data_IF_524711847671
#
_entry.id   IF_524711847671
#
_cell.length_a   1.000
_cell.length_b   1.000
_cell.length_c   1.000
_cell.angle_alpha   90.00
_cell.angle_beta   90.00
_cell.angle_gamma   90.00
#
_symmetry.space_group_name_H-M   'P 1'
#
loop_
_entity.id
_entity.type
_entity.pdbx_description
1 polymer ?
#
# COMPACT_ATOMS: atom_id res chain seq x y z
N UNK A 1 27.64 16.06 -5.00
CA UNK A 1 28.74 17.05 -4.27
C UNK A 1 28.14 17.50 -3.20
N UNK A 2 28.43 16.85 -2.29
CA UNK A 2 27.98 17.51 -0.92
C UNK A 2 28.78 18.15 -0.12
N UNK A 3 28.39 19.45 -0.25
CA UNK A 3 28.81 21.03 0.27
C UNK A 3 27.93 21.13 1.43
N UNK A 4 28.92 20.68 3.00
CA UNK A 4 28.27 21.59 4.13
C UNK A 4 28.31 23.27 3.98
N UNK A 5 26.92 23.20 3.62
CA UNK A 5 26.64 25.43 3.62
C UNK A 5 26.45 25.38 4.75
N UNK A 6 27.59 26.28 5.72
CA UNK A 6 27.10 26.94 6.71
C UNK A 6 27.14 28.32 6.56
N UNK A 7 25.96 28.78 6.13
CA UNK A 7 25.95 30.16 5.84
C UNK A 7 25.69 31.48 7.02
N UNK A 8 26.32 32.50 6.80
CA UNK A 8 26.00 33.19 8.05
C UNK A 8 24.80 34.44 7.48
N UNK A 9 24.02 34.59 7.60
CA UNK A 9 23.17 35.79 6.97
C UNK A 9 22.96 36.73 7.97
N UNK A 10 23.07 37.98 7.32
CA UNK A 10 23.19 39.40 7.73
C UNK A 10 22.50 40.17 7.05
N UNK A 11 21.30 41.30 7.91
CA UNK A 11 21.21 42.31 6.92
C UNK A 11 21.97 43.18 6.39
N UNK A 12 22.02 43.98 5.46
CA UNK A 12 22.54 44.62 4.92
C UNK A 12 22.39 46.22 4.74
N UNK A 13 22.68 47.50 5.75
CA UNK A 13 21.70 48.69 5.72
C UNK A 13 21.51 49.04 4.84
N UNK A 14 22.64 49.32 3.33
CA UNK A 14 23.03 50.23 2.62
C UNK A 14 22.46 49.56 1.61
N UNK A 15 21.82 48.40 1.42
CA UNK A 15 21.45 47.91 0.06
C UNK A 15 19.45 47.60 0.65
N UNK A 16 19.37 47.61 1.67
CA UNK A 16 18.48 46.85 2.56
C UNK A 16 18.08 45.86 2.36
N UNK A 17 19.05 44.77 1.77
CA UNK A 17 18.97 43.33 2.14
C UNK A 17 19.31 42.45 2.60
N UNK A 18 18.86 41.23 3.29
CA UNK A 18 19.70 40.42 3.09
C UNK A 18 20.80 39.61 2.88
N UNK A 19 21.53 39.37 3.04
CA UNK A 19 22.50 38.66 2.99
C UNK A 19 23.33 37.81 2.86
N UNK A 20 23.30 36.38 2.35
CA UNK A 20 23.48 35.01 2.84
C UNK A 20 25.27 34.83 2.33
N UNK A 21 26.14 34.63 3.33
CA UNK A 21 27.68 34.57 3.59
C UNK A 21 28.08 33.12 3.51
N UNK A 22 28.93 32.54 2.74
CA UNK A 22 30.11 31.42 3.32
C UNK A 22 30.23 31.49 4.16
N UNK A 23 30.13 31.27 5.42
CA UNK A 23 31.36 31.28 6.62
C UNK A 23 33.09 31.07 6.31
N UNK A 24 33.09 30.18 5.72
CA UNK A 24 34.23 29.70 5.35
C UNK A 24 35.28 30.17 4.22
N UNK A 25 34.90 30.76 3.33
CA UNK A 25 35.11 31.65 2.05
C UNK A 25 34.68 33.27 1.78
N UNK A 26 34.08 33.36 2.64
CA UNK A 26 33.35 34.64 2.58
C UNK A 26 32.60 35.42 1.54
N UNK A 27 32.67 34.36 0.52
CA UNK A 27 31.93 34.57 -0.68
C UNK A 27 30.42 34.52 -0.82
N UNK A 28 30.28 35.41 -1.34
CA UNK A 28 28.50 36.27 -1.62
C UNK A 28 27.71 34.69 -2.06
N UNK A 29 27.02 34.05 -1.24
CA UNK A 29 25.65 33.62 -1.66
C UNK A 29 24.21 33.86 -2.27
N UNK A 30 23.79 34.42 -1.36
CA UNK A 30 22.63 35.09 -2.09
C UNK A 30 21.82 36.19 -1.74
N UNK A 31 20.77 37.18 -2.00
CA UNK A 31 20.26 38.22 -1.25
C UNK A 31 18.77 37.79 -0.96
N UNK A 32 18.16 38.32 0.04
CA UNK A 32 16.17 38.06 0.24
C UNK A 32 15.86 39.47 0.39
N UNK A 33 14.82 40.15 0.02
CA UNK A 33 13.89 41.17 0.34
C UNK A 33 12.89 40.96 1.35
N UNK A 34 13.09 40.05 2.57
CA UNK A 34 12.41 40.03 3.30
C UNK A 34 12.44 41.29 4.48
N UNK A 35 11.87 41.15 4.80
CA UNK A 35 11.63 42.40 6.05
C UNK A 35 12.65 42.36 7.20
N UNK A 36 13.47 43.68 7.25
CA UNK A 36 14.51 43.32 8.65
C UNK A 36 14.37 43.13 10.13
N UNK A 37 13.28 43.27 10.35
CA UNK A 37 12.53 42.76 11.64
C UNK A 37 12.14 41.04 11.64
N UNK A 38 12.00 40.71 10.41
CA UNK A 38 11.20 39.37 10.19
C UNK A 38 12.44 38.49 10.66
N UNK A 39 12.19 37.55 11.38
CA UNK A 39 12.77 36.40 11.56
C UNK A 39 13.27 35.29 10.06
N UNK A 40 14.66 35.28 9.39
CA UNK A 40 14.43 34.34 7.68
C UNK A 40 14.03 33.18 8.43
N UNK A 41 13.51 32.85 9.47
CA UNK A 41 13.60 30.76 9.88
C UNK A 41 11.82 30.78 8.88
N UNK A 42 11.85 29.73 7.97
CA UNK A 42 11.08 29.35 7.36
C UNK A 42 11.56 29.34 5.93
N UNK A 43 10.39 29.72 4.69
CA UNK A 43 10.09 29.84 2.97
C UNK A 43 10.23 31.22 3.02
N UNK A 44 11.44 31.52 2.34
CA UNK A 44 12.05 33.06 2.03
C UNK A 44 12.17 32.93 0.49
N UNK A 45 12.13 33.84 -0.14
CA UNK A 45 12.45 34.24 -1.45
C UNK A 45 13.95 34.53 -1.54
N UNK A 46 15.04 33.57 -1.99
CA UNK A 46 16.28 34.41 -2.74
C UNK A 46 16.96 34.40 -4.13
N UNK A 47 17.35 35.75 -4.14
CA UNK A 47 18.23 36.01 -5.46
C UNK A 47 19.73 35.32 -5.09
N UNK A 48 19.92 33.90 -5.99
CA UNK A 48 20.94 33.58 -5.69
C UNK A 48 22.11 34.37 -6.87
N UNK A 49 23.05 34.15 -6.88
CA UNK A 49 24.43 34.70 -7.63
C UNK A 49 25.09 33.28 -7.79
N UNK A 50 25.06 33.23 -9.63
CA UNK A 50 25.84 31.91 -9.65
C UNK A 50 27.64 32.59 -10.19
N UNK A 51 28.24 32.00 -9.13
CA UNK A 51 29.93 32.40 -9.66
C UNK A 51 30.13 31.47 -10.73
N UNK A 52 30.63 32.10 -12.08
CA UNK A 52 30.73 31.13 -13.18
C UNK A 52 32.00 30.23 -13.36
N UNK A 53 32.18 29.34 -12.23
CA UNK A 53 33.06 27.87 -11.85
C UNK A 53 32.28 26.84 -12.17
N UNK A 54 30.62 27.11 -11.66
CA UNK A 54 29.98 25.34 -11.61
C UNK A 54 28.98 25.61 -13.11
N UNK A 55 28.82 24.59 -14.74
CA UNK A 55 28.84 24.82 -15.66
C UNK A 55 27.36 25.85 -16.27
N UNK A 56 27.81 26.45 -17.09
CA UNK A 56 26.93 27.06 -18.11
C UNK A 56 25.79 28.40 -17.03
N UNK A 57 25.83 29.23 -17.87
CA UNK A 57 25.35 31.03 -17.72
C UNK A 57 25.54 31.50 -16.24
N UNK A 58 26.25 32.58 -16.50
CA UNK A 58 26.51 33.73 -15.30
C UNK A 58 24.77 34.43 -15.67
N UNK A 59 23.70 34.01 -14.89
CA UNK A 59 22.81 34.83 -14.12
C UNK A 59 22.15 34.66 -13.05
N UNK A 60 21.65 35.46 -12.26
CA UNK A 60 21.21 35.34 -11.17
C UNK A 60 19.60 34.95 -11.04
N UNK A 61 19.22 34.11 -10.05
CA UNK A 61 18.02 33.18 -10.72
C UNK A 61 17.12 33.17 -9.21
N UNK A 62 15.89 33.69 -9.09
CA UNK A 62 15.19 33.40 -7.68
C UNK A 62 14.96 32.24 -7.61
N UNK A 63 14.98 31.75 -6.19
CA UNK A 63 14.95 30.22 -5.49
C UNK A 63 13.98 30.34 -4.28
N UNK A 64 12.97 29.88 -3.91
CA UNK A 64 12.54 29.81 -2.54
C UNK A 64 13.76 28.63 -2.10
N UNK A 65 14.22 29.72 -0.77
CA UNK A 65 15.20 28.49 0.41
C UNK A 65 14.23 28.78 1.96
N UNK A 66 14.55 27.56 2.13
CA UNK A 66 13.63 27.46 3.63
C UNK A 66 15.22 27.48 4.81
N UNK A 67 15.24 28.48 5.39
CA UNK A 67 15.83 28.49 6.85
C UNK A 67 15.06 27.45 7.82
N UNK A 68 15.90 27.22 8.63
CA UNK A 68 15.38 26.07 10.08
C UNK A 68 16.47 26.42 11.26
N UNK A 69 15.55 26.61 12.45
CA UNK A 69 16.37 26.42 13.44
C UNK A 69 16.04 24.89 14.48
N UNK A 70 14.81 23.88 13.41
CA UNK A 70 14.85 22.89 13.76
C UNK A 70 15.52 21.75 14.14
N UNK A 71 14.97 21.01 15.00
CA UNK A 71 16.16 19.96 15.38
C UNK A 71 15.92 18.34 14.32
N UNK A 72 16.94 17.96 14.39
CA UNK A 72 17.41 16.83 13.21
C UNK A 72 15.73 15.63 12.77
N UNK A 73 14.99 15.35 14.12
CA UNK A 73 14.19 14.76 14.38
C UNK A 73 12.68 15.63 14.07
N UNK A 74 12.57 17.03 13.51
CA UNK A 74 11.50 17.75 13.48
C UNK A 74 11.22 18.41 11.50
N UNK A 75 10.52 18.30 11.33
CA UNK A 75 9.98 19.25 10.26
C UNK A 75 10.08 20.67 10.14
N UNK A 76 10.34 21.19 9.37
CA UNK A 76 10.05 22.80 9.52
C UNK A 76 9.16 22.98 8.57
N UNK A 77 7.87 23.94 9.22
CA UNK A 77 6.71 24.53 8.61
C UNK A 77 7.43 25.65 7.41
N UNK A 78 6.86 26.37 6.51
CA UNK A 78 6.78 27.32 5.55
C UNK A 78 6.93 28.74 6.70
N UNK A 79 6.26 28.18 7.62
CA UNK A 79 6.12 29.94 8.75
C UNK A 79 7.46 29.83 9.61
N UNK A 80 8.08 28.84 9.45
CA UNK A 80 9.86 28.53 10.35
C UNK A 80 8.98 27.71 11.88
N UNK A 81 7.92 27.54 11.72
CA UNK A 81 7.43 26.21 12.96
C UNK A 81 8.15 25.14 12.92
N UNK A 82 8.42 24.23 13.89
CA UNK A 82 8.65 23.02 14.15
C UNK A 82 7.34 21.81 14.83
N UNK A 83 7.98 21.08 13.85
CA UNK A 83 6.69 19.79 14.08
C UNK A 83 7.57 18.46 14.12
N UNK A 84 7.17 17.52 14.71
CA UNK A 84 7.84 16.61 14.78
C UNK A 84 7.50 15.50 13.47
N UNK A 85 8.50 15.56 12.93
CA UNK A 85 8.90 14.61 11.30
C UNK A 85 8.43 13.43 11.52
N UNK A 86 7.17 13.04 12.59
CA UNK A 86 6.64 11.65 12.79
C UNK A 86 5.06 12.47 12.35
N UNK A 87 4.61 13.28 12.68
CA UNK A 87 3.49 13.96 12.19
C UNK A 87 3.42 14.44 10.33
N UNK A 88 5.12 14.72 10.17
CA UNK A 88 4.45 14.88 8.40
C UNK A 88 3.90 14.36 7.66
N UNK A 89 2.99 14.62 7.16
CA UNK A 89 1.95 13.35 5.67
C UNK A 89 1.32 12.72 6.86
N UNK A 90 0.33 12.88 8.12
CA UNK A 90 -0.59 12.34 8.75
C UNK A 90 -1.95 12.44 8.44
N UNK A 91 -2.31 13.02 7.18
CA UNK A 91 -3.58 13.82 7.35
C UNK A 91 -3.78 14.67 8.13
N UNK A 92 -3.59 15.19 8.78
CA UNK A 92 -3.79 16.39 9.60
C UNK A 92 -2.46 17.60 9.63
N UNK A 93 -3.43 18.56 9.70
CA UNK A 93 -2.57 19.82 9.76
C UNK A 93 -1.96 20.32 11.42
N UNK A 94 -0.62 20.03 11.07
CA UNK A 94 -0.26 20.30 12.41
C UNK A 94 0.92 21.83 12.67
N UNK A 95 1.12 22.07 11.20
CA UNK A 95 2.06 23.11 10.90
C UNK A 95 0.54 24.01 10.53
N UNK A 96 0.97 25.36 11.12
CA UNK A 96 -0.46 26.19 10.89
C UNK A 96 -0.39 27.06 9.77
N UNK A 97 0.87 26.54 8.87
CA UNK A 97 0.45 27.05 7.53
C UNK A 97 -0.08 25.96 6.80
N UNK A 98 -0.14 24.78 7.30
CA UNK A 98 -0.51 23.32 6.31
C UNK A 98 0.59 22.12 5.38
N UNK A 99 2.04 23.13 5.61
CA UNK A 99 2.99 22.63 4.92
C UNK A 99 3.64 21.38 5.08
N UNK A 100 3.37 20.52 6.15
CA UNK A 100 3.58 19.34 6.51
C UNK A 100 2.57 18.21 5.88
N UNK A 101 1.64 18.52 5.18
CA UNK A 101 0.47 17.49 4.57
C UNK A 101 0.85 18.33 2.98
N UNK A 102 1.84 19.18 2.36
CA UNK A 102 1.61 19.47 1.34
C UNK A 102 3.05 18.57 0.26
N UNK A 103 2.84 18.37 -0.55
CA UNK A 103 3.52 17.20 -1.54
C UNK A 103 3.77 16.05 -0.56
N UNK A 104 2.48 15.13 -0.23
CA UNK A 104 2.90 14.30 0.39
C UNK A 104 3.23 13.60 -0.68
N UNK A 105 3.81 12.89 -1.45
CA UNK A 105 4.01 11.50 -2.03
C UNK A 105 4.37 10.73 -1.26
N UNK A 106 4.15 8.97 -2.02
CA UNK A 106 4.31 8.24 -1.03
C UNK A 106 5.58 7.57 -1.89
N UNK A 107 5.68 7.54 -2.67
CA UNK A 107 6.57 7.18 -3.51
C UNK A 107 7.24 7.90 -4.97
N UNK A 108 9.23 7.74 -5.02
CA UNK A 108 9.53 7.99 -6.18
C UNK A 108 9.87 6.42 -7.14
N UNK A 109 9.95 6.65 -8.52
CA UNK A 109 10.37 5.94 -9.44
C UNK A 109 11.65 5.86 -9.98
N UNK A 110 12.44 5.42 -9.92
CA UNK A 110 13.28 4.99 -10.78
C UNK A 110 13.73 5.82 -11.75
N UNK A 111 14.78 6.57 -12.07
CA UNK A 111 14.78 6.54 -13.87
C UNK A 111 14.59 5.44 -14.52
N UNK A 112 13.47 5.77 -15.66
CA UNK A 112 13.54 4.64 -16.48
C UNK A 112 12.03 3.38 -15.75
N UNK A 113 11.89 3.72 -15.28
CA UNK A 113 10.46 2.78 -14.48
C UNK A 113 10.01 2.46 -15.49
N UNK A 114 9.45 1.36 -15.89
CA UNK A 114 8.18 0.92 -16.49
C UNK A 114 7.40 0.37 -15.74
N UNK A 115 6.19 0.76 -15.75
CA UNK A 115 4.99 -0.17 -15.12
C UNK A 115 4.65 -1.46 -15.72
N UNK A 116 5.20 -1.82 -16.71
CA UNK A 116 4.54 -3.15 -17.44
C UNK A 116 5.64 -4.31 -17.82
N UNK A 117 6.72 -3.94 -16.75
CA UNK A 117 7.62 -4.60 -16.51
C UNK A 117 7.56 -5.36 -15.52
N UNK A 118 7.70 -6.62 -15.24
CA UNK A 118 8.02 -6.77 -13.59
C UNK A 118 8.69 -6.91 -12.90
N UNK A 119 8.86 -6.17 -11.53
CA UNK A 119 9.56 -6.27 -10.99
C UNK A 119 11.16 -6.94 -10.91
N UNK A 120 12.18 -6.80 -11.48
CA UNK A 120 13.22 -7.54 -10.57
C UNK A 120 13.37 -8.48 -9.23
N UNK A 121 13.61 -9.55 -8.95
CA UNK A 121 13.89 -10.53 -7.84
C UNK A 121 14.77 -9.63 -6.81
N UNK A 122 14.30 -9.89 -5.37
CA UNK A 122 14.86 -9.60 -4.43
C UNK A 122 15.96 -10.71 -3.90
N UNK A 123 17.19 -10.22 -3.42
CA UNK A 123 18.01 -11.48 -2.48
C UNK A 123 18.33 -12.36 -3.37
N UNK A 124 18.65 -13.49 -2.94
CA UNK A 124 19.11 -15.04 -4.32
C UNK A 124 17.97 -15.46 -4.82
N UNK A 125 16.96 -14.52 -4.50
CA UNK A 125 15.54 -15.20 -5.46
C UNK A 125 15.61 -14.84 -6.99
N UNK A 126 15.42 -16.49 -7.52
CA UNK A 126 15.64 -15.81 -9.23
C UNK A 126 14.45 -15.31 -9.86
N UNK A 127 13.10 -15.14 -9.44
CA UNK A 127 11.91 -14.68 -9.58
C UNK A 127 11.07 -13.86 -8.56
N UNK A 128 10.76 -12.72 -8.81
CA UNK A 128 10.03 -12.31 -7.61
C UNK A 128 9.24 -12.52 -7.11
N UNK A 129 8.57 -12.69 -6.01
CA UNK A 129 7.66 -13.47 -4.99
C UNK A 129 5.90 -12.27 -5.08
N UNK A 130 5.03 -12.93 -5.17
CA UNK A 130 3.96 -12.14 -4.72
C UNK A 130 3.26 -13.17 -3.76
N UNK A 131 3.03 -12.16 -2.65
CA UNK A 131 2.36 -13.25 -2.02
C UNK A 131 0.61 -13.15 -1.95
N UNK A 132 0.13 -14.02 -1.57
CA UNK A 132 -1.49 -14.19 -1.59
C UNK A 132 -1.95 -14.46 0.10
N UNK A 133 -2.88 -13.21 0.18
CA UNK A 133 -3.95 -13.91 1.62
C UNK A 133 -4.92 -13.83 0.90
N UNK A 134 -6.00 -14.54 1.31
CA UNK A 134 -7.84 -14.68 1.48
C UNK A 134 -8.32 -14.43 2.59
N UNK A 135 -9.13 -13.42 2.69
CA UNK A 135 -10.33 -13.35 3.67
C UNK A 135 -11.21 -13.75 3.17
N UNK A 136 -12.45 -14.22 3.75
CA UNK A 136 -13.74 -14.69 3.16
C UNK A 136 -14.55 -14.43 4.38
N UNK A 137 -15.27 -12.78 3.40
CA UNK A 137 -16.09 -12.28 4.82
C UNK A 137 -17.34 -13.20 5.23
N UNK A 138 -17.98 -13.84 4.09
CA UNK A 138 -19.15 -13.78 4.21
C UNK A 138 -19.59 -15.15 2.67
N UNK A 139 -20.02 -16.29 3.66
CA UNK A 139 -20.23 -16.92 2.31
C UNK A 139 -22.36 -16.83 2.09
N UNK A 140 -22.34 -16.08 1.09
CA UNK A 140 -23.80 -15.69 0.60
C UNK A 140 -25.04 -16.76 0.57
N UNK A 141 -24.25 -17.52 -0.36
CA UNK A 141 -25.33 -18.67 -0.83
C UNK A 141 -24.30 -19.84 -0.79
N UNK A 142 -24.92 -21.36 -0.72
CA UNK A 142 -24.36 -22.71 -1.53
C UNK A 142 -25.53 -23.15 -2.20
N UNK A 143 -25.28 -23.31 -3.64
CA UNK A 143 -26.42 -23.85 -4.08
C UNK A 143 -25.72 -25.34 -5.21
N UNK A 144 -26.28 -26.11 -4.71
CA UNK A 144 -26.04 -27.42 -4.39
C UNK A 144 -26.92 -27.77 -5.80
N UNK A 145 -27.41 -27.63 -6.47
CA UNK A 145 -28.72 -27.78 -7.46
C UNK A 145 -27.46 -27.12 -8.75
N UNK A 146 -27.27 -26.09 -8.58
CA UNK A 146 -26.70 -25.53 -9.50
C UNK A 146 -25.17 -25.70 -9.41
N UNK A 147 -24.57 -26.11 -8.53
CA UNK A 147 -23.16 -26.42 -8.38
C UNK A 147 -22.12 -25.07 -7.98
N UNK A 148 -22.74 -24.38 -7.48
CA UNK A 148 -21.49 -23.46 -6.96
C UNK A 148 -21.64 -22.49 -5.61
N UNK A 149 -21.06 -22.11 -4.97
CA UNK A 149 -21.39 -21.48 -3.94
C UNK A 149 -20.61 -19.62 -3.98
N UNK A 150 -21.54 -18.95 -3.39
CA UNK A 150 -21.17 -17.64 -3.91
C UNK A 150 -20.50 -16.86 -2.47
N UNK A 151 -19.29 -16.32 -2.27
CA UNK A 151 -18.99 -16.09 -1.61
C UNK A 151 -18.24 -13.94 -1.55
N UNK A 152 -18.08 -13.51 -0.25
CA UNK A 152 -17.64 -11.99 -0.25
C UNK A 152 -16.69 -12.37 -0.04
N UNK A 153 -14.88 -11.81 -0.31
CA UNK A 153 -13.97 -12.13 -0.39
C UNK A 153 -12.93 -10.84 -0.66
N UNK A 154 -11.87 -10.64 0.38
CA UNK A 154 -11.21 -10.17 0.28
C UNK A 154 -10.01 -10.24 0.18
N UNK A 155 -9.07 -10.00 -1.08
CA UNK A 155 -7.85 -10.64 -1.88
C UNK A 155 -6.77 -9.94 -1.44
N UNK A 156 -5.71 -9.74 -0.73
CA UNK A 156 -4.43 -9.18 -0.42
C UNK A 156 -3.32 -9.45 -1.18
N UNK A 157 -2.80 -8.81 -1.84
CA UNK A 157 -1.49 -9.05 -3.17
C UNK A 157 -0.59 -8.07 -2.49
N UNK A 158 1.04 -9.13 -2.17
CA UNK A 158 1.88 -8.29 -1.41
C UNK A 158 2.77 -9.02 -2.42
N UNK A 159 3.82 -7.49 -2.56
CA UNK A 159 5.41 -7.90 -3.56
C UNK A 159 6.05 -6.79 -3.19
N UNK A 160 7.28 -6.93 -3.42
CA UNK A 160 8.17 -6.11 -3.39
C UNK A 160 8.63 -5.44 -5.00
N UNK A 161 8.84 -4.16 -5.14
CA UNK A 161 9.87 -3.36 -6.27
C UNK A 161 10.55 -2.65 -6.03
N UNK A 162 11.94 -2.86 -5.67
CA UNK A 162 12.85 -2.12 -5.58
C UNK A 162 13.29 -1.31 -6.81
N UNK A 163 12.94 -1.39 -7.82
CA UNK A 163 12.64 0.46 -8.39
C UNK A 163 12.06 1.74 -7.89
N UNK A 164 11.44 1.35 -6.80
CA UNK A 164 10.58 2.44 -5.82
C UNK A 164 11.62 3.16 -4.56
N UNK A 165 11.24 4.01 -4.44
CA UNK A 165 11.99 5.01 -3.27
C UNK A 165 10.82 5.10 -2.66
N UNK A 166 10.25 4.61 -1.46
CA UNK A 166 9.11 5.21 -0.85
C UNK A 166 9.46 6.37 0.03
N UNK A 167 8.64 7.39 0.68
CA UNK A 167 8.74 8.53 1.23
C UNK A 167 7.89 8.98 2.60
N UNK A 168 8.48 9.01 3.47
CA UNK A 168 7.86 9.85 4.93
C UNK A 168 7.23 8.71 5.57
N UNK A 169 7.44 7.27 5.25
CA UNK A 169 6.62 5.73 5.61
C UNK A 169 6.37 6.37 7.17
N UNK A 170 4.93 5.71 7.91
CA UNK A 170 4.34 5.45 9.09
C UNK A 170 5.10 4.38 9.39
N UNK A 171 4.85 3.89 10.92
CA UNK A 171 5.32 2.43 11.19
C UNK A 171 3.68 1.81 11.18
N UNK A 172 2.47 2.73 11.57
CA UNK A 172 1.54 2.48 10.94
C UNK A 172 1.30 2.03 9.60
N UNK A 173 0.82 1.16 9.07
CA UNK A 173 0.68 0.38 7.40
C UNK A 173 -0.10 1.25 7.06
N UNK A 174 -1.50 1.04 7.87
CA UNK A 174 -2.30 2.11 6.99
C UNK A 174 -2.63 3.70 7.36
N UNK A 175 -1.60 4.47 7.57
CA UNK A 175 -1.13 5.94 7.17
C UNK A 175 -0.36 5.40 6.07
N UNK A 176 0.06 4.73 5.61
CA UNK A 176 1.01 4.32 4.24
C UNK A 176 0.19 4.38 2.85
N UNK A 177 -1.01 5.03 2.77
CA UNK A 177 -1.73 4.68 1.48
C UNK A 177 -1.54 5.11 0.47
N UNK A 178 -1.10 4.68 -0.68
CA UNK A 178 -0.91 5.04 -2.11
C UNK A 178 -2.18 6.12 -2.78
N UNK A 179 -2.05 7.42 -3.11
CA UNK A 179 -2.86 7.81 -3.70
C UNK A 179 -3.50 7.42 -4.77
N UNK A 180 -4.77 7.65 -5.19
CA UNK A 180 -5.65 7.19 -5.96
C UNK A 180 -4.87 7.18 -7.73
N UNK A 181 -4.27 8.45 -7.75
CA UNK A 181 -3.78 9.50 -9.09
C UNK A 181 -2.29 8.74 -9.20
N UNK A 182 -1.80 7.75 -8.43
CA UNK A 182 -0.47 7.15 -7.80
C UNK A 182 -0.82 5.74 -8.51
N UNK A 183 -1.67 5.46 -8.28
CA UNK A 183 -1.76 3.69 -8.05
C UNK A 183 -1.65 3.48 -9.97
N UNK A 184 -2.14 3.85 -11.07
CA UNK A 184 -1.34 3.71 -12.01
C UNK A 184 -0.03 3.85 -12.67
N UNK A 185 0.80 4.51 -11.57
CA UNK A 185 2.03 4.77 -12.04
C UNK A 185 3.00 3.79 -11.98
N UNK A 186 2.51 2.66 -11.10
CA UNK A 186 3.54 1.57 -10.63
C UNK A 186 3.23 -0.16 -11.36
N UNK A 187 4.04 -1.10 -11.03
CA UNK A 187 3.32 -2.33 -11.35
C UNK A 187 2.47 -2.93 -11.10
N UNK A 188 2.00 -3.68 -11.54
CA UNK A 188 0.55 -4.37 -10.51
C UNK A 188 0.23 -5.65 -11.35
N UNK A 189 0.45 -6.94 -10.13
CA UNK A 189 0.41 -7.99 -10.32
C UNK A 189 -1.00 -8.48 -10.92
N UNK A 190 -1.26 -9.68 -11.97
CA UNK A 190 -2.27 -9.82 -12.37
C UNK A 190 -2.81 -11.15 -12.06
N UNK A 191 -3.85 -11.58 -11.40
CA UNK A 191 -4.30 -12.55 -10.84
C UNK A 191 -5.62 -13.33 -12.23
N UNK A 192 -5.63 -14.61 -12.73
CA UNK A 192 -7.12 -14.95 -12.99
C UNK A 192 -7.39 -16.07 -11.97
N UNK A 193 -8.77 -15.89 -12.59
CA UNK A 193 -9.58 -16.94 -11.47
C UNK A 193 -10.10 -18.12 -12.37
N UNK A 194 -10.28 -19.42 -11.94
CA UNK A 194 -10.08 -20.25 -12.82
C UNK A 194 -11.71 -21.36 -12.83
N UNK A 195 -12.36 -21.28 -11.90
CA UNK A 195 -13.50 -21.55 -11.57
C UNK A 195 -14.25 -21.06 -11.12
N UNK A 196 -14.54 -20.15 -11.63
CA UNK A 196 -16.09 -19.11 -11.66
C UNK A 196 -17.12 -19.04 -12.80
N UNK A 197 -18.08 -19.08 -12.64
CA UNK A 197 -19.12 -19.66 -13.91
C UNK A 197 -19.19 -18.05 -14.67
N UNK A 198 -19.25 -16.76 -14.62
CA UNK A 198 -19.07 -15.77 -15.00
C UNK A 198 -17.84 -14.56 -15.02
N UNK A 199 -16.88 -14.29 -15.88
CA UNK A 199 -15.40 -13.84 -15.69
C UNK A 199 -16.02 -12.30 -15.40
N UNK A 200 -17.38 -12.37 -15.98
CA UNK A 200 -17.72 -11.09 -16.14
C UNK A 200 -18.11 -9.91 -14.52
N UNK A 201 -18.53 -10.91 -13.71
CA UNK A 201 -18.89 -10.60 -12.39
C UNK A 201 -18.15 -10.48 -11.18
N UNK A 202 -17.08 -10.68 -11.75
CA UNK A 202 -15.89 -10.51 -10.50
C UNK A 202 -15.47 -8.36 -11.00
N UNK A 203 -16.15 -8.19 -12.23
CA UNK A 203 -15.38 -6.98 -12.10
C UNK A 203 -16.70 -5.68 -11.80
N UNK A 204 -17.38 -6.42 -10.77
CA UNK A 204 -18.30 -5.81 -9.35
C UNK A 204 -17.27 -5.54 -8.76
N UNK A 205 -16.36 -4.13 -9.03
CA UNK A 205 -15.59 -3.56 -7.76
C UNK A 205 -16.47 -2.79 -6.88
N UNK A 206 -17.58 -2.86 -6.56
CA UNK A 206 -18.05 -1.94 -5.46
C UNK A 206 -17.84 -2.41 -4.16
N UNK A 207 -16.49 -3.14 -4.18
CA UNK A 207 -15.72 -2.22 -2.76
C UNK A 207 -14.72 -2.45 -2.99
N UNK A 208 -14.33 -1.37 -2.11
CA UNK A 208 -12.64 -0.55 -1.57
C UNK A 208 -11.97 -1.05 -2.06
N UNK A 209 -11.12 -0.44 -3.29
CA UNK A 209 -9.26 -0.82 -3.23
C UNK A 209 -8.89 0.11 -2.29
N UNK A 210 -7.90 -1.11 -1.64
CA UNK A 210 -7.10 -0.09 -0.88
C UNK A 210 -5.33 -0.40 -1.22
N UNK A 211 -4.48 0.35 -1.66
CA UNK A 211 -3.37 0.24 -1.82
C UNK A 211 -2.38 0.85 -0.56
N UNK A 212 -1.44 0.15 -0.25
CA UNK A 212 -0.70 0.46 0.77
C UNK A 212 0.90 0.20 0.66
N UNK A 213 1.58 1.27 1.28
CA UNK A 213 3.26 0.24 1.74
C UNK A 213 3.23 -0.22 3.10
N UNK A 214 3.80 -1.49 3.47
CA UNK A 214 3.97 -2.24 4.64
C UNK A 214 5.33 -2.17 4.91
N UNK A 215 5.60 -1.13 6.18
CA UNK A 215 7.13 -1.17 6.98
C UNK A 215 7.87 -2.69 7.01
N UNK A 216 8.64 -1.83 6.97
CA UNK A 216 9.68 -3.61 7.38
C UNK A 216 9.34 -3.30 8.89
N UNK A 217 9.44 -4.56 9.43
CA UNK A 217 9.88 -4.76 10.79
C UNK A 217 10.87 -3.87 11.41
N UNK A 218 11.84 -3.76 11.04
CA UNK A 218 13.18 -3.04 11.35
C UNK A 218 13.02 -2.09 10.75
N UNK A 219 11.87 -1.18 10.83
CA UNK A 219 11.20 0.51 10.59
C UNK A 219 12.24 0.85 11.55
N UNK A 220 13.00 2.14 10.83
CA UNK A 220 14.21 2.91 10.82
C UNK A 220 14.19 4.01 9.89
N UNK A 221 14.21 5.58 10.21
CA UNK A 221 14.27 6.66 9.90
C UNK A 221 15.51 7.05 9.64
N UNK A 222 16.12 6.56 8.11
CA UNK A 222 17.58 6.94 7.65
C UNK A 222 17.18 8.02 6.36
N UNK A 223 17.87 9.27 6.54
CA UNK A 223 17.89 10.10 6.08
C UNK A 223 19.33 9.75 4.81
N UNK A 224 18.28 10.18 3.65
CA UNK A 224 19.38 9.97 1.89
C UNK A 224 20.50 10.55 2.15
N UNK A 225 20.47 11.97 2.93
CA UNK A 225 21.72 12.86 2.76
C UNK A 225 21.39 13.62 4.15
N UNK A 226 22.83 13.09 5.11
CA UNK A 226 23.19 14.44 6.54
C UNK A 226 23.63 15.25 6.04
N UNK A 227 24.34 16.23 4.98
CA UNK A 227 24.45 17.10 4.72
C UNK A 227 23.20 18.63 4.28
N UNK A 228 22.11 17.85 4.26
CA UNK A 228 21.11 19.00 3.77
C UNK A 228 20.21 18.65 4.78
N UNK A 229 19.43 19.22 5.30
CA UNK A 229 17.98 19.18 6.03
C UNK A 229 16.71 18.76 5.28
N UNK A 230 16.67 17.50 5.33
CA UNK A 230 15.99 16.84 4.13
C UNK A 230 14.78 16.87 5.09
N UNK A 231 13.75 17.64 4.61
CA UNK A 231 12.45 17.28 4.85
C UNK A 231 11.46 16.20 4.45
N UNK A 232 12.26 15.31 4.16
CA UNK A 232 11.72 13.91 3.50
C UNK A 232 12.41 12.88 3.82
N UNK A 233 12.57 11.52 4.70
CA UNK A 233 12.99 10.22 4.96
C UNK A 233 12.56 9.68 3.60
N UNK A 234 13.76 8.57 3.29
CA UNK A 234 13.47 7.85 1.92
C UNK A 234 13.93 6.55 2.49
N UNK A 235 13.00 5.57 2.10
CA UNK A 235 13.08 4.06 2.49
C UNK A 235 12.97 3.67 1.07
N UNK A 236 13.31 2.55 0.96
CA UNK A 236 14.27 1.87 0.13
C UNK A 236 12.96 0.52 -0.17
N UNK A 237 12.77 0.81 -1.40
CA UNK A 237 11.48 -0.19 -2.05
C UNK A 237 11.96 -1.91 -1.83
N UNK A 238 13.34 -2.00 -1.75
CA UNK A 238 13.76 -3.82 -1.57
C UNK A 238 13.26 -4.20 -0.14
N UNK A 239 13.27 -3.34 0.85
CA UNK A 239 12.83 -3.61 1.73
C UNK A 239 11.57 -3.27 2.60
N UNK A 240 10.76 -3.05 1.94
CA UNK A 240 8.99 -2.67 2.06
C UNK A 240 8.29 -2.95 1.36
N UNK A 241 7.35 -3.87 1.47
CA UNK A 241 6.25 -4.32 0.54
C UNK A 241 5.26 -3.12 0.23
N UNK A 242 4.59 -3.80 -1.16
CA UNK A 242 3.24 -2.73 -1.78
C UNK A 242 2.62 -3.82 -1.16
N UNK A 243 1.27 -3.33 -1.09
CA UNK A 243 -0.28 -4.05 -0.55
C UNK A 243 -1.26 -3.85 -1.20
N UNK A 244 -1.78 -4.86 -1.92
CA UNK A 244 -2.81 -4.29 -3.25
C UNK A 244 -4.11 -5.37 -2.38
N UNK A 245 -5.09 -4.41 -2.01
CA UNK A 245 -6.46 -5.24 -1.48
C UNK A 245 -7.56 -4.75 -2.49
N UNK A 246 -8.34 -5.58 -2.71
CA UNK A 246 -9.15 -5.70 -3.16
C UNK A 246 -10.70 -6.79 -2.61
N UNK A 247 -11.43 -6.58 -2.49
CA UNK A 247 -13.04 -6.97 -2.37
C UNK A 247 -14.22 -7.27 -3.43
N UNK A 248 -14.60 -8.29 -3.54
CA UNK A 248 -15.17 -8.60 -4.52
C UNK A 248 -16.64 -9.97 -3.78
N UNK A 249 -17.56 -9.68 -4.35
CA UNK A 249 -18.45 -10.84 -4.58
C UNK A 249 -18.74 -11.56 -5.63
N UNK A 250 -17.87 -13.36 -5.52
CA UNK A 250 -18.17 -13.73 -6.82
C UNK A 250 -18.71 -15.30 -6.98
N UNK A 251 -19.25 -16.06 -7.66
CA UNK A 251 -19.56 -17.67 -7.81
C UNK A 251 -18.29 -17.89 -8.45
N UNK A 252 -18.29 -19.71 -7.68
CA UNK A 252 -17.46 -20.72 -7.94
C UNK A 252 -18.18 -21.86 -7.99
N UNK A 253 -17.45 -22.60 -8.77
CA UNK A 253 -18.12 -23.60 -9.33
C UNK A 253 -17.49 -24.63 -8.48
N UNK A 254 -18.48 -25.58 -7.79
CA UNK A 254 -18.55 -26.52 -6.39
C UNK A 254 -18.98 -27.55 -7.10
N UNK A 255 -18.30 -29.09 -7.72
CA UNK A 255 -18.85 -30.01 -7.40
C UNK A 255 -19.45 -30.65 -6.03
N UNK A 256 -20.63 -30.82 -5.88
CA UNK A 256 -21.67 -31.06 -4.54
C UNK A 256 -21.86 -33.09 -4.85
N UNK A 257 -20.95 -33.56 -3.97
CA UNK A 257 -21.14 -35.48 -3.96
C UNK A 257 -22.12 -35.52 -2.74
N UNK A 258 -23.66 -35.71 -3.39
CA UNK A 258 -24.67 -35.90 -2.24
C UNK A 258 -24.78 -37.49 -1.66
N UNK A 259 -24.21 -38.21 -2.15
CA UNK A 259 -24.28 -39.85 -2.23
C UNK A 259 -24.27 -40.17 -0.71
N UNK A 260 -23.92 -39.32 0.49
CA UNK A 260 -24.44 -39.57 1.76
C UNK A 260 -25.07 -38.61 2.80
N UNK A 261 -25.95 -37.92 1.84
CA UNK A 261 -26.77 -36.66 2.76
C UNK A 261 -27.36 -37.81 3.81
N UNK A 262 -27.71 -37.04 5.08
CA UNK A 262 -27.36 -35.56 5.19
C UNK A 262 -25.94 -35.68 6.58
N UNK A 263 -25.24 -36.58 6.06
CA UNK A 263 -23.70 -37.07 6.60
C UNK A 263 -22.49 -36.72 5.73
N UNK A 264 -23.14 -36.09 4.97
CA UNK A 264 -21.80 -35.54 3.75
C UNK A 264 -20.92 -34.40 3.78
N UNK A 265 -19.99 -34.61 3.39
CA UNK A 265 -19.12 -33.30 3.40
C UNK A 265 -18.98 -33.01 2.02
N UNK A 266 -19.16 -31.59 1.71
CA UNK A 266 -18.86 -31.38 0.67
C UNK A 266 -17.05 -30.08 0.64
N UNK A 267 -16.39 -30.35 -0.60
CA UNK A 267 -15.06 -29.35 -0.80
C UNK A 267 -15.32 -28.87 -2.43
N UNK A 268 -15.18 -27.68 -1.67
CA UNK A 268 -15.44 -26.50 -2.63
C UNK A 268 -13.94 -25.77 -2.53
N UNK A 269 -13.21 -25.60 -3.86
CA UNK A 269 -12.26 -24.96 -4.16
C UNK A 269 -12.47 -23.44 -4.99
N UNK A 270 -11.34 -22.38 -4.37
CA UNK A 270 -11.44 -21.15 -5.43
C UNK A 270 -10.00 -21.23 -5.77
N UNK A 271 -9.87 -21.39 -7.45
CA UNK A 271 -8.25 -21.11 -7.75
C UNK A 271 -8.52 -20.21 -8.45
N UNK A 272 -6.98 -19.29 -8.44
CA UNK A 272 -6.29 -18.36 -8.47
C UNK A 272 -4.71 -19.22 -9.48
N UNK A 273 -5.02 -18.07 -10.50
CA UNK A 273 -3.80 -18.61 -11.31
C UNK A 273 -2.97 -17.22 -11.70
N UNK A 274 -1.70 -17.76 -11.52
CA UNK A 274 -0.87 -16.57 -12.24
C UNK A 274 -0.95 -16.56 -13.76
N UNK A 275 -0.41 -15.74 -14.19
CA UNK A 275 -0.93 -14.84 -15.73
C UNK A 275 0.77 -14.79 -16.20
N UNK A 276 1.59 -14.45 -15.48
CA UNK A 276 2.82 -13.72 -15.53
C UNK A 276 3.68 -14.90 -15.35
N UNK A 277 4.50 -15.60 -16.34
CA UNK A 277 5.64 -16.96 -15.90
C UNK A 277 6.45 -16.35 -15.24
N UNK A 278 7.07 -14.88 -15.56
CA UNK A 278 8.06 -14.28 -14.51
C UNK A 278 7.92 -14.23 -13.14
N UNK A 279 6.97 -14.31 -12.41
CA UNK A 279 6.16 -14.05 -10.65
C UNK A 279 6.09 -15.03 -10.48
N UNK A 280 6.70 -15.42 -9.01
CA UNK A 280 5.57 -16.79 -8.47
C UNK A 280 5.05 -16.37 -7.27
N UNK A 281 4.11 -17.14 -7.52
CA UNK A 281 2.57 -16.72 -5.67
C UNK A 281 2.83 -17.54 -5.24
N UNK A 282 2.87 -17.43 -3.96
CA UNK A 282 3.04 -17.76 -2.66
C UNK A 282 1.64 -17.53 -1.89
N UNK A 283 1.31 -18.68 -0.85
CA UNK A 283 -0.08 -18.64 -0.40
C UNK A 283 0.79 -18.38 1.01
N UNK A 284 -0.26 -17.38 1.50
CA UNK A 284 0.60 -16.46 2.73
C UNK A 284 -0.63 -17.10 4.14
N UNK A 285 -1.76 -16.55 4.10
CA UNK A 285 -2.93 -16.51 4.54
C UNK A 285 -4.51 -17.06 4.18
N UNK A 286 -4.90 -17.84 4.65
CA UNK A 286 -6.82 -17.82 4.37
C UNK A 286 -7.51 -17.64 5.91
N UNK A 287 -8.44 -16.95 5.98
CA UNK A 287 -9.31 -16.76 6.98
C UNK A 287 -10.84 -16.70 6.64
N UNK A 288 -11.96 -17.23 7.41
CA UNK A 288 -12.94 -16.61 7.55
C UNK A 288 -13.72 -15.81 8.56
N UNK A 289 -14.07 -14.40 8.20
CA UNK A 289 -14.51 -13.86 9.47
C UNK A 289 -16.12 -13.78 9.49
N UNK A 290 -16.83 -14.52 8.66
CA UNK A 290 -18.32 -14.21 8.36
C UNK A 290 -19.16 -15.55 9.32
N UNK A 291 -20.23 -15.55 9.22
CA UNK A 291 -21.39 -15.97 10.80
C UNK A 291 -21.45 -17.35 10.06
N UNK A 292 -22.71 -17.82 11.23
CA UNK A 292 -22.55 -19.04 10.81
C UNK A 292 -23.78 -18.97 9.58
N UNK A 293 -23.68 -20.25 9.32
CA UNK A 293 -24.14 -20.66 7.88
C UNK A 293 -25.69 -21.67 7.72
N UNK A 294 -27.04 -21.41 7.82
CA UNK A 294 -27.94 -22.13 8.04
C UNK A 294 -27.99 -23.34 7.94
N UNK A 295 -27.51 -23.92 6.51
CA UNK A 295 -27.44 -25.39 6.39
C UNK A 295 -26.33 -25.84 6.88
N UNK A 296 -25.01 -25.57 6.46
CA UNK A 296 -23.94 -26.04 6.09
C UNK A 296 -23.05 -25.29 7.75
N UNK A 297 -22.03 -26.01 7.95
CA UNK A 297 -20.64 -25.73 9.26
C UNK A 297 -19.42 -25.07 8.24
N UNK A 298 -18.66 -25.06 8.78
CA UNK A 298 -17.10 -24.85 7.73
C UNK A 298 -16.25 -25.38 8.88
N UNK A 299 -16.00 -27.18 8.25
CA UNK A 299 -15.05 -27.64 9.44
C UNK A 299 -13.49 -27.59 9.16
N UNK A 300 -13.58 -27.02 7.74
CA UNK A 300 -11.70 -26.47 7.61
C UNK A 300 -11.48 -25.72 6.07
N UNK A 301 -10.48 -24.78 6.28
CA UNK A 301 -10.25 -23.68 5.57
C UNK A 301 -9.05 -24.11 5.18
N UNK A 302 -8.58 -24.72 3.84
CA UNK A 302 -6.58 -24.60 3.71
C UNK A 302 -6.10 -24.37 2.41
N UNK A 303 -5.14 -23.27 1.97
CA UNK A 303 -4.56 -22.70 1.33
C UNK A 303 -3.32 -23.30 0.29
N UNK A 304 -3.54 -23.73 -0.57
CA UNK A 304 -1.78 -24.30 -0.67
C UNK A 304 -1.70 -23.99 -2.56
N UNK A 305 -0.48 -24.33 -2.78
CA UNK A 305 0.11 -23.93 -3.96
C UNK A 305 -0.64 -25.50 -5.00
N UNK A 306 -0.75 -24.84 -6.40
CA UNK A 306 -1.19 -25.41 -7.38
C UNK A 306 -0.76 -25.54 -8.79
N UNK A 307 -0.23 -26.36 -9.26
CA UNK A 307 -0.39 -26.52 -10.72
C UNK A 307 -0.68 -26.79 -11.54
N UNK A 308 -1.43 -25.65 -12.68
CA UNK A 308 -2.77 -26.04 -13.57
C UNK A 308 -2.38 -25.82 -14.73
N UNK A 309 -2.55 -26.42 -15.76
CA UNK A 309 -2.34 -26.10 -17.14
C UNK A 309 -0.95 -25.93 -16.92
N UNK A 310 -0.09 -26.32 -16.66
CA UNK A 310 1.29 -26.10 -16.65
C UNK A 310 1.36 -24.30 -16.15
N UNK A 311 1.11 -24.00 -15.45
CA UNK A 311 0.79 -22.63 -14.57
C UNK A 311 0.47 -22.54 -13.28
N UNK A 312 1.75 -22.05 -12.52
CA UNK A 312 1.46 -21.72 -11.26
C UNK A 312 0.37 -20.63 -10.41
N UNK A 313 -0.33 -21.34 -9.18
CA UNK A 313 -1.32 -21.24 -8.74
C UNK A 313 -1.50 -21.89 -7.06
N UNK A 314 -2.54 -20.79 -6.84
CA UNK A 314 -3.02 -20.85 -5.51
C UNK A 314 -4.48 -21.91 -5.42
N UNK A 315 -4.75 -22.61 -4.63
CA UNK A 315 -6.04 -23.25 -4.44
C UNK A 315 -6.51 -22.84 -2.52
N UNK A 316 -7.96 -22.19 -2.67
CA UNK A 316 -8.05 -22.34 -1.51
C UNK A 316 -9.19 -23.37 -1.26
N UNK A 317 -9.33 -24.26 -0.40
CA UNK A 317 -10.05 -25.33 -0.24
C UNK A 317 -11.23 -24.70 1.12
N UNK A 318 -12.36 -24.86 0.64
CA UNK A 318 -13.28 -24.77 1.97
C UNK A 318 -14.31 -26.11 2.14
N UNK A 319 -14.06 -26.45 3.63
CA UNK A 319 -14.76 -28.09 3.78
C UNK A 319 -15.56 -27.96 5.03
N UNK A 320 -16.88 -28.00 3.93
CA UNK A 320 -18.20 -27.53 4.54
C UNK A 320 -18.92 -29.42 4.99
N UNK A 321 -20.01 -29.13 5.84
CA UNK A 321 -20.48 -30.29 6.57
C UNK A 321 -21.68 -29.95 6.99
N UNK A 322 -22.64 -31.03 7.46
CA UNK A 322 -24.57 -30.35 7.44
C UNK A 322 -24.37 -30.62 9.38
N UNK A 323 -24.93 -29.92 9.97
CA UNK A 323 -25.37 -30.26 11.33
C UNK A 323 -26.13 -31.12 11.29
N UNK A 324 -25.97 -32.14 12.11
CA UNK A 324 -26.62 -33.25 12.21
C UNK A 324 -28.26 -33.24 12.95
N UNK A 325 -28.28 -32.55 13.39
CA UNK A 325 -29.39 -31.99 14.91
C UNK A 325 -30.57 -31.25 13.62
N UNK A 326 -30.22 -30.32 12.08
CA UNK A 326 -31.50 -30.05 12.12
C UNK A 326 -31.73 -31.04 10.98
N UNK A 327 -31.16 -31.71 10.98
CA UNK A 327 -31.73 -33.07 9.37
C UNK A 327 -32.61 -33.91 10.20
N UNK A 328 -32.69 -34.16 11.32
CA UNK A 328 -33.86 -35.09 12.48
C UNK A 328 -34.70 -34.76 12.68
N UNK A 329 -35.07 -32.80 12.73
CA UNK A 329 -36.23 -32.11 13.31
C UNK A 329 -36.87 -31.89 11.62
N UNK A 330 -36.40 -32.11 10.47
CA UNK A 330 -37.27 -32.12 9.57
C UNK A 330 -37.84 -33.07 8.90
N UNK A 331 -37.25 -34.52 9.25
CA UNK A 331 -37.82 -36.15 8.57
C UNK A 331 -38.78 -36.12 10.14
N UNK A 332 -38.36 -35.64 11.57
CA UNK A 332 -39.50 -35.90 12.76
C UNK A 332 -40.82 -35.16 12.21
N UNK A 333 -40.92 -33.92 11.54
CA UNK A 333 -41.88 -33.06 11.06
C UNK A 333 -42.94 -33.43 10.08
N UNK A 334 -42.58 -34.46 9.11
CA UNK A 334 -43.14 -35.07 7.90
C UNK A 334 -43.80 -36.29 8.59
N UNK A 335 -43.35 -36.89 9.54
CA UNK A 335 -44.02 -38.36 9.97
C UNK A 335 -44.92 -38.17 11.14
N UNK A 336 -45.56 -37.39 11.21
CA UNK A 336 -46.69 -37.09 12.19
C UNK A 336 -48.48 -37.79 11.32
N UNK A 337 -48.77 -38.55 11.37
CA UNK A 337 -50.35 -38.51 10.66
C UNK A 337 -51.59 -38.34 11.71
N UNK A 338 -52.14 -37.33 10.88
CA UNK A 338 -53.16 -36.43 11.24
C UNK A 338 -54.15 -37.13 11.65
N UNK A 339 -54.35 -38.20 13.43
CA UNK A 339 -55.06 -38.85 13.32
C UNK A 339 -55.47 -38.89 15.32
N UNK A 340 -56.47 -37.70 15.82
CA UNK A 340 -57.48 -37.88 16.42
C UNK A 340 -58.56 -36.77 16.99
N UNK A 341 -58.84 -36.49 16.71
CA UNK A 341 -60.21 -35.51 17.18
C UNK A 341 -61.38 -36.35 16.34
N UNK A 342 -61.74 -36.77 17.97
CA UNK A 342 -62.78 -37.16 18.57
C UNK A 342 -63.35 -36.66 19.81
#
# INVERSE_FOLDING_TARGET
>A
MNTNFSALTRYDEEIGLWKAVNEKHKDFLATSAADKNSLLIGSHEWNIENDAKTCSNSGTYSTLLKLTGCSEEEFTCDDGSCVPMAVRCNAKKDCADGTDEADCKTFVRALGYNRFITPPPVGNDTRPKMFLSITIDEIVEINEKDGFFRCQVWMSRKWIDRRLTFQNLKKESELNEINPEDRDLIWKPWTAYKNIEDRSKYARTDLKQVWRVIPNSNFSFERADTSVLSNTYFFDGASNMISYEIGYTTEWLCDFHMAWYPFDSQSCTMKFLQQEDSLVLVPETVEYIGGELEQHFIRNITMCSILLDGKQGVAVEVILGRPVFSSFLTVSRNSLPNSARS
#
